data_IF_346342952626
#
_entry.id   IF_346342952626
#
_cell.length_a   1.000
_cell.length_b   1.000
_cell.length_c   1.000
_cell.angle_alpha   90.00
_cell.angle_beta   90.00
_cell.angle_gamma   90.00
#
_symmetry.space_group_name_H-M   'P 1'
#
loop_
_entity.id
_entity.type
_entity.pdbx_description
1 polymer ?
#
# COMPACT_ATOMS: atom_id res chain seq x y z
N UNK A 1 -8.88 41.76 -1.06
CA UNK A 1 -7.64 40.00 -1.48
C UNK A 1 -8.81 39.38 -0.74
N UNK A 2 -9.17 38.31 -1.41
CA UNK A 2 -9.85 36.77 -0.65
C UNK A 2 -8.59 36.31 -0.23
N UNK A 3 -8.40 35.99 1.32
CA UNK A 3 -7.79 35.27 1.90
C UNK A 3 -7.51 33.88 1.50
N UNK A 4 -6.66 33.30 1.84
CA UNK A 4 -6.48 31.59 1.78
C UNK A 4 -7.40 30.72 1.56
N UNK A 5 -7.54 29.90 0.61
CA UNK A 5 -8.91 29.37 0.76
C UNK A 5 -8.33 27.92 2.16
N UNK A 6 -9.12 28.04 3.32
CA UNK A 6 -9.38 26.39 4.14
C UNK A 6 -9.18 25.35 3.83
N UNK A 7 -8.85 24.24 4.25
CA UNK A 7 -9.37 22.95 4.11
C UNK A 7 -9.43 22.68 5.66
N UNK A 8 -10.73 21.69 6.21
CA UNK A 8 -10.62 21.01 7.15
C UNK A 8 -10.49 19.54 7.14
N UNK A 9 -9.15 19.36 7.74
CA UNK A 9 -8.69 17.96 8.29
C UNK A 9 -10.24 16.52 8.94
N UNK A 10 -9.86 15.56 8.70
CA UNK A 10 -10.96 14.65 9.89
C UNK A 10 -11.02 14.69 11.41
N UNK A 11 -9.84 15.47 11.83
CA UNK A 11 -9.76 15.75 13.05
C UNK A 11 -10.49 17.26 13.25
N UNK A 12 -10.66 18.07 12.48
CA UNK A 12 -11.55 19.43 12.26
C UNK A 12 -10.36 20.52 12.46
N UNK A 13 -8.84 20.08 12.60
CA UNK A 13 -7.69 20.69 12.28
C UNK A 13 -7.83 21.66 11.00
N UNK A 14 -7.77 23.26 10.23
CA UNK A 14 -7.62 23.67 9.35
C UNK A 14 -6.57 24.23 9.46
N UNK A 15 -6.10 24.08 7.67
CA UNK A 15 -4.91 24.18 7.15
C UNK A 15 -4.96 24.86 5.75
N UNK A 16 -4.45 26.15 5.27
CA UNK A 16 -4.31 26.32 4.06
C UNK A 16 -4.27 25.36 3.03
N UNK A 17 -5.32 25.54 1.89
CA UNK A 17 -5.28 24.82 0.43
C UNK A 17 -3.61 24.71 -0.21
N UNK A 18 -2.70 23.54 0.12
CA UNK A 18 -1.90 23.49 -0.71
C UNK A 18 -2.02 22.75 -1.90
N UNK A 19 -1.81 23.53 -2.73
CA UNK A 19 -1.82 22.77 -4.77
C UNK A 19 -0.95 22.11 -4.94
N UNK A 20 0.06 22.72 -4.56
CA UNK A 20 1.24 21.70 -4.71
C UNK A 20 1.05 20.54 -4.00
N UNK A 21 0.86 20.21 -2.93
CA UNK A 21 0.31 18.97 -2.28
C UNK A 21 -0.88 18.17 -2.80
N UNK A 22 -1.48 18.70 -3.77
CA UNK A 22 -2.60 18.15 -4.60
C UNK A 22 -1.99 17.31 -5.54
N UNK A 23 -1.48 18.46 -6.42
CA UNK A 23 -0.53 18.13 -7.76
C UNK A 23 0.08 17.03 -7.56
N UNK A 24 1.03 17.11 -6.45
CA UNK A 24 2.04 15.90 -6.11
C UNK A 24 1.45 14.94 -6.02
N UNK A 25 0.09 14.58 -5.29
CA UNK A 25 -0.59 13.71 -5.35
C UNK A 25 -1.39 13.11 -6.26
N UNK A 26 -1.88 13.50 -7.31
CA UNK A 26 -2.47 13.05 -8.64
C UNK A 26 -1.16 12.61 -9.84
N UNK A 27 0.16 13.70 -9.45
CA UNK A 27 0.72 13.39 -10.18
C UNK A 27 1.51 11.74 -9.87
N UNK A 28 1.73 11.32 -8.34
CA UNK A 28 1.97 10.06 -7.87
C UNK A 28 1.31 9.02 -8.55
N UNK A 29 -0.10 8.85 -8.72
CA UNK A 29 -1.11 7.84 -9.20
C UNK A 29 -0.87 7.70 -10.82
N UNK A 30 -0.39 8.59 -11.34
CA UNK A 30 0.29 8.33 -12.80
C UNK A 30 -0.43 9.54 -13.47
N UNK A 31 -1.37 10.33 -12.78
CA UNK A 31 -1.78 11.77 -13.84
C UNK A 31 -0.39 12.48 -14.49
N UNK A 32 -0.41 12.41 -15.78
CA UNK A 32 0.62 13.40 -16.85
C UNK A 32 0.01 14.95 -16.35
N UNK A 33 0.82 15.59 -16.70
CA UNK A 33 0.80 16.98 -16.30
C UNK A 33 -0.65 17.65 -16.64
N UNK A 34 -0.61 17.61 -17.99
CA UNK A 34 -2.33 18.01 -18.55
C UNK A 34 -3.31 17.54 -17.77
N UNK A 35 -3.29 16.42 -17.48
CA UNK A 35 -4.34 16.25 -16.39
C UNK A 35 -4.63 16.61 -15.38
N UNK A 36 -3.26 16.60 -14.66
CA UNK A 36 -3.18 17.44 -13.04
C UNK A 36 -3.80 18.51 -13.59
N UNK A 37 -3.20 18.95 -13.89
CA UNK A 37 -3.56 21.08 -14.08
C UNK A 37 -5.20 21.12 -14.39
N UNK A 38 -5.90 20.09 -15.44
CA UNK A 38 -7.28 19.96 -15.39
C UNK A 38 -8.19 19.80 -14.43
N UNK A 39 -7.44 18.92 -13.57
CA UNK A 39 -8.08 18.42 -12.25
C UNK A 39 -8.17 19.67 -11.44
N UNK A 40 -6.75 20.61 -11.03
CA UNK A 40 -7.08 21.08 -10.01
C UNK A 40 -7.80 22.99 -10.63
N UNK A 41 -8.09 22.93 -11.58
CA UNK A 41 -9.00 23.72 -12.21
C UNK A 41 -9.94 23.69 -11.74
N UNK A 42 -10.69 22.46 -12.23
CA UNK A 42 -11.85 22.27 -11.37
C UNK A 42 -12.46 21.94 -9.91
N UNK A 43 -11.14 21.47 -9.18
CA UNK A 43 -11.04 21.44 -7.80
C UNK A 43 -11.37 23.06 -7.78
N UNK A 44 -10.55 23.80 -8.23
CA UNK A 44 -10.60 24.76 -7.53
C UNK A 44 -11.53 25.90 -7.69
N UNK A 45 -12.59 25.89 -9.11
CA UNK A 45 -13.68 26.13 -8.81
C UNK A 45 -14.61 25.34 -8.37
N UNK A 46 -14.39 24.63 -7.50
CA UNK A 46 -16.07 24.38 -6.56
C UNK A 46 -15.81 23.98 -5.41
N UNK A 47 -14.30 24.62 -5.14
CA UNK A 47 -14.25 24.53 -2.85
C UNK A 47 -13.91 26.01 -2.89
N UNK A 48 -15.10 25.76 -2.28
CA UNK A 48 -15.39 26.95 -0.88
C UNK A 48 -14.23 27.02 0.59
N UNK A 49 -14.23 27.83 1.11
CA UNK A 49 -13.48 28.00 2.13
C UNK A 49 -13.86 27.05 3.47
N UNK A 50 -13.14 26.64 4.14
CA UNK A 50 -14.10 25.38 5.23
C UNK A 50 -14.01 23.89 4.80
N UNK A 51 -14.06 24.02 3.18
CA UNK A 51 -14.20 22.68 2.41
C UNK A 51 -13.43 21.64 3.32
N UNK A 52 -14.50 20.13 3.80
CA UNK A 52 -13.89 18.85 4.34
C UNK A 52 -12.70 18.05 3.26
N UNK A 53 -11.01 18.39 3.90
CA UNK A 53 -10.13 17.58 2.87
C UNK A 53 -10.94 16.08 2.20
N UNK A 54 -11.50 15.30 3.07
CA UNK A 54 -12.34 14.22 1.91
C UNK A 54 -13.50 14.54 1.11
N UNK A 55 -14.02 15.71 1.05
CA UNK A 55 -14.63 16.56 0.22
C UNK A 55 -13.99 16.52 -1.35
N UNK A 56 -12.94 17.47 -0.55
CA UNK A 56 -11.63 18.12 -1.69
C UNK A 56 -11.24 16.91 -2.74
N UNK A 57 -10.56 15.73 -1.97
CA UNK A 57 -10.78 14.43 -2.43
C UNK A 57 -11.60 13.75 -3.31
N UNK A 58 -12.93 13.56 -3.06
CA UNK A 58 -13.70 13.46 -3.71
C UNK A 58 -14.42 14.16 -4.65
N UNK A 59 -13.95 15.35 -5.06
CA UNK A 59 -13.88 15.92 -6.47
C UNK A 59 -12.99 15.50 -7.02
N UNK A 60 -11.56 15.40 -6.71
CA UNK A 60 -10.71 15.39 -7.75
C UNK A 60 -10.66 13.94 -8.29
N UNK A 61 -11.38 12.77 -7.57
CA UNK A 61 -11.49 11.19 -7.62
C UNK A 61 -12.58 11.04 -8.55
N UNK A 62 -13.28 12.15 -8.59
CA UNK A 62 -14.76 12.12 -9.52
C UNK A 62 -14.16 12.21 -10.81
N UNK A 63 -13.55 13.23 -11.20
CA UNK A 63 -12.77 14.13 -12.50
C UNK A 63 -11.95 13.19 -13.13
N UNK A 64 -10.61 12.58 -12.03
CA UNK A 64 -9.94 11.33 -12.74
C UNK A 64 -10.65 10.34 -13.19
N UNK A 65 -11.73 9.64 -12.50
CA UNK A 65 -13.06 8.63 -13.22
C UNK A 65 -13.52 8.61 -14.27
N UNK A 66 -13.49 10.20 -14.50
CA UNK A 66 -14.18 10.74 -15.57
C UNK A 66 -13.24 10.66 -17.15
N UNK A 67 -12.10 10.83 -16.59
CA UNK A 67 -10.96 10.88 -17.63
C UNK A 67 -10.27 9.66 -17.62
N UNK A 68 -10.34 8.84 -16.73
CA UNK A 68 -9.26 8.14 -16.90
C UNK A 68 -8.87 7.05 -15.59
N UNK A 69 -9.93 6.10 -15.73
CA UNK A 69 -10.24 4.96 -14.16
C UNK A 69 -9.32 4.36 -13.63
N UNK A 70 -7.95 3.75 -14.74
CA UNK A 70 -7.15 3.07 -13.70
C UNK A 70 -5.87 4.28 -13.14
N UNK A 71 -6.62 5.41 -13.54
CA UNK A 71 -5.21 6.64 -12.92
C UNK A 71 -6.29 6.99 -11.72
N UNK A 72 -7.78 7.23 -11.36
CA UNK A 72 -8.45 7.12 -10.34
C UNK A 72 -8.57 6.14 -9.49
N UNK A 73 -8.19 4.85 -10.25
CA UNK A 73 -8.04 3.37 -9.15
C UNK A 73 -6.45 3.73 -8.45
N UNK A 74 -5.93 4.04 -8.73
CA UNK A 74 -4.05 3.99 -8.12
C UNK A 74 -4.47 5.18 -7.14
N UNK A 75 -4.82 6.49 -7.37
CA UNK A 75 -5.45 7.56 -6.63
C UNK A 75 -5.83 7.26 -5.61
N UNK A 76 -6.73 6.48 -5.45
CA UNK A 76 -7.79 5.69 -4.19
C UNK A 76 -6.84 4.48 -3.52
N UNK A 77 -5.71 4.26 -3.82
CA UNK A 77 -5.20 2.68 -2.97
C UNK A 77 -5.11 2.87 -2.00
N UNK A 78 -4.52 4.16 -1.13
CA UNK A 78 -5.17 3.72 0.07
C UNK A 78 -5.99 4.09 0.56
N UNK A 79 -7.25 4.45 0.61
CA UNK A 79 -8.43 4.07 0.27
C UNK A 79 -9.04 2.64 0.11
N UNK A 80 -9.06 2.18 -0.46
CA UNK A 80 -8.82 1.13 -1.08
C UNK A 80 -8.39 -0.07 -0.51
N UNK A 81 -7.14 0.27 -0.03
CA UNK A 81 -6.54 -1.03 0.96
C UNK A 81 -6.97 -1.09 2.70
N UNK A 82 -7.47 0.14 3.03
CA UNK A 82 -8.31 0.33 4.22
C UNK A 82 -9.98 -0.56 4.01
N UNK A 83 -10.52 -0.41 2.51
CA UNK A 83 -12.02 -1.26 2.47
C UNK A 83 -11.51 -2.82 2.27
N UNK A 84 -10.58 -3.56 2.45
CA UNK A 84 -9.80 -4.67 2.28
C UNK A 84 -10.76 -5.90 3.74
N UNK A 85 -11.75 -4.72 4.53
CA UNK A 85 -12.51 -5.73 5.03
C UNK A 85 -11.77 -5.68 6.33
N UNK A 86 -12.79 -5.72 7.62
CA UNK A 86 -12.08 -6.37 8.77
C UNK A 86 -11.51 -7.35 9.70
N UNK A 87 -11.71 -8.70 8.73
CA UNK A 87 -10.98 -9.49 8.90
C UNK A 87 -9.25 -9.77 9.06
N UNK A 88 -9.05 -8.75 8.72
CA UNK A 88 -7.40 -8.79 8.21
C UNK A 88 -6.79 -9.72 7.26
N UNK A 89 -7.61 -10.82 7.27
CA UNK A 89 -6.98 -11.89 6.15
C UNK A 89 -6.72 -11.32 4.63
N UNK A 90 -7.66 -9.92 3.70
CA UNK A 90 -6.79 -10.21 2.89
C UNK A 90 -5.65 -9.26 2.64
N UNK A 91 -5.72 -8.36 4.06
CA UNK A 91 -4.42 -7.66 3.96
C UNK A 91 -3.24 -8.36 3.91
N UNK A 92 -3.23 -9.48 4.88
CA UNK A 92 -2.22 -10.80 4.86
C UNK A 92 -2.29 -11.48 3.57
N UNK A 93 -3.20 -11.15 2.82
CA UNK A 93 -3.07 -12.03 0.83
C UNK A 93 -2.36 -11.02 0.51
N UNK A 94 -2.88 -9.88 0.22
CA UNK A 94 -1.62 -8.14 -0.13
C UNK A 94 -0.52 -8.79 0.10
N UNK A 95 -0.43 -8.79 0.90
CA UNK A 95 1.50 -8.84 1.85
C UNK A 95 2.19 -9.86 1.42
N UNK A 96 1.57 -11.16 1.26
CA UNK A 96 1.83 -12.59 0.39
C UNK A 96 2.06 -12.37 -0.46
N UNK A 97 1.27 -12.01 -1.62
CA UNK A 97 1.46 -11.66 -2.93
C UNK A 97 2.69 -10.62 -3.19
N UNK A 98 2.83 -10.06 -2.61
CA UNK A 98 4.13 -9.00 -2.56
C UNK A 98 5.26 -9.58 -2.16
N UNK A 99 5.22 -10.39 -1.50
CA UNK A 99 6.49 -11.48 -1.17
C UNK A 99 6.52 -12.46 -2.15
N UNK A 100 5.49 -13.20 -2.64
CA UNK A 100 5.79 -14.09 -3.98
C UNK A 100 6.05 -13.36 -5.23
N UNK A 101 6.20 -11.71 -5.26
CA UNK A 101 6.35 -11.30 -6.11
C UNK A 101 8.16 -11.14 -5.68
N UNK A 102 8.55 -10.52 -4.86
CA UNK A 102 10.09 -10.62 -4.31
C UNK A 102 10.48 -12.33 -4.45
N UNK A 103 10.15 -13.26 -4.84
CA UNK A 103 10.59 -14.87 -4.94
C UNK A 103 10.67 -15.44 -3.85
N UNK A 104 9.87 -15.21 -2.72
CA UNK A 104 9.21 -15.56 -1.36
C UNK A 104 7.96 -17.00 -1.71
N UNK A 105 8.32 -18.08 -0.97
CA UNK A 105 7.64 -19.25 -1.02
C UNK A 105 6.26 -18.56 0.20
N UNK A 106 5.48 -18.46 -0.30
CA UNK A 106 4.55 -18.05 0.97
C UNK A 106 3.35 -19.02 1.28
N UNK A 107 3.70 -19.01 2.73
CA UNK A 107 1.85 -19.21 3.42
C UNK A 107 1.49 -18.01 4.25
N UNK A 108 0.10 -18.44 4.09
CA UNK A 108 -0.92 -17.09 4.91
C UNK A 108 -1.81 -18.08 6.24
N UNK A 109 -1.50 -17.29 7.15
CA UNK A 109 -2.16 -18.00 8.41
C UNK A 109 -1.43 -19.29 9.10
N UNK A 110 -0.37 -19.24 9.03
CA UNK A 110 0.73 -20.28 9.41
C UNK A 110 0.65 -20.12 10.43
N UNK A 111 0.57 -21.92 11.53
CA UNK A 111 0.75 -22.38 12.46
C UNK A 111 2.05 -22.45 12.96
N UNK A 112 2.96 -21.91 13.82
CA UNK A 112 3.81 -22.10 14.19
C UNK A 112 4.34 -22.55 15.87
N UNK A 113 5.18 -23.29 16.09
CA UNK A 113 5.36 -23.65 17.60
C UNK A 113 6.93 -23.04 17.94
N UNK A 114 6.65 -22.60 18.86
CA UNK A 114 8.25 -22.34 19.55
C UNK A 114 8.07 -22.47 21.20
N UNK A 115 7.83 -21.56 22.21
CA UNK A 115 7.86 -22.22 23.23
C UNK A 115 5.97 -21.94 23.95
N UNK A 116 5.40 -21.10 22.65
CA UNK A 116 4.06 -21.34 22.91
C UNK A 116 3.56 -21.62 20.97
N UNK A 117 2.54 -22.20 20.83
CA UNK A 117 1.93 -21.76 19.13
C UNK A 117 1.51 -20.65 18.92
N UNK A 118 1.80 -19.85 17.85
CA UNK A 118 1.65 -18.71 17.12
C UNK A 118 1.00 -18.98 15.90
N UNK A 119 -0.24 -18.31 15.85
CA UNK A 119 -0.63 -18.21 14.24
C UNK A 119 -0.03 -16.78 13.46
N UNK A 120 0.69 -17.53 12.74
CA UNK A 120 1.64 -16.05 11.67
C UNK A 120 0.65 -15.86 10.27
N UNK A 121 0.67 -14.64 10.58
CA UNK A 121 -0.34 -13.47 9.11
C UNK A 121 0.07 -14.29 8.10
N UNK A 122 1.71 -13.76 7.58
CA UNK A 122 2.18 -14.15 6.64
C UNK A 122 3.36 -15.09 7.15
N UNK A 123 3.87 -16.31 6.59
CA UNK A 123 5.25 -17.03 6.41
C UNK A 123 5.66 -17.26 5.29
N UNK A 124 7.15 -17.14 5.32
CA UNK A 124 7.95 -16.82 3.61
C UNK A 124 9.25 -17.66 3.98
N UNK A 125 9.52 -18.26 2.72
CA UNK A 125 10.90 -18.98 2.83
C UNK A 125 11.63 -18.43 1.47
N UNK A 126 12.64 -18.84 1.51
CA UNK A 126 13.53 -18.44 -0.01
C UNK A 126 14.74 -19.28 0.60
N UNK A 127 16.23 -19.87 -0.76
CA UNK A 127 17.11 -20.11 -0.37
C UNK A 127 17.65 -18.65 -1.00
N UNK A 128 18.93 -18.45 -0.44
CA UNK A 128 19.74 -17.49 -0.55
C UNK A 128 20.65 -17.77 -0.66
N UNK A 129 22.14 -17.74 -1.55
CA UNK A 129 23.35 -18.06 -1.91
C UNK A 129 23.52 -19.94 -0.95
N UNK A 130 22.50 -20.04 -0.81
CA UNK A 130 22.48 -21.99 -0.30
C UNK A 130 22.03 -21.90 1.25
N UNK A 131 21.81 -20.79 1.61
CA UNK A 131 21.36 -20.65 2.78
C UNK A 131 19.64 -20.52 3.03
N UNK A 132 18.83 -21.41 4.46
CA UNK A 132 17.24 -20.74 3.53
C UNK A 132 17.32 -20.06 4.95
N UNK A 133 16.21 -18.96 4.22
CA UNK A 133 15.92 -17.73 4.78
C UNK A 133 14.39 -17.97 5.27
N UNK A 134 14.07 -17.49 6.46
CA UNK A 134 12.79 -17.41 6.91
C UNK A 134 12.32 -15.78 6.98
N UNK A 135 11.00 -15.42 6.63
CA UNK A 135 10.79 -13.80 6.95
C UNK A 135 9.28 -14.28 8.05
N UNK A 136 9.03 -13.88 9.00
CA UNK A 136 7.54 -13.86 9.42
C UNK A 136 6.89 -12.42 9.27
N UNK A 137 5.61 -12.21 8.79
CA UNK A 137 5.43 -11.25 9.26
C UNK A 137 3.96 -11.07 10.40
N UNK A 138 3.91 -9.81 10.93
CA UNK A 138 2.81 -9.66 11.59
C UNK A 138 2.32 -8.66 10.62
N UNK A 139 0.83 -8.53 10.44
CA UNK A 139 -0.07 -7.72 9.73
C UNK A 139 -1.04 -7.05 10.69
N UNK A 140 -0.71 -5.67 10.55
CA UNK A 140 -1.77 -4.72 11.26
C UNK A 140 -2.78 -4.13 10.41
N UNK A 141 -3.58 -4.78 9.93
CA UNK A 141 -4.59 -3.72 8.75
C UNK A 141 -5.76 -2.84 10.01
N UNK A 142 -5.55 -1.79 9.18
CA UNK A 142 -6.57 -0.29 10.11
C UNK A 142 -7.35 0.21 8.73
N UNK A 143 -9.02 0.45 9.28
CA UNK A 143 -9.88 0.83 8.86
C UNK A 143 -10.10 2.04 8.88
N UNK A 144 -8.88 2.77 9.62
CA UNK A 144 -8.93 4.44 9.79
C UNK A 144 -7.96 5.00 9.01
N UNK A 145 -7.75 6.26 8.64
CA UNK A 145 -6.72 6.73 7.96
C UNK A 145 -5.50 7.32 8.74
N UNK A 146 -5.82 7.50 9.85
CA UNK A 146 -4.63 8.26 10.44
C UNK A 146 -4.28 7.23 12.27
N UNK A 147 -4.99 5.86 11.89
CA UNK A 147 -4.69 4.58 13.12
C UNK A 147 -3.02 4.77 12.82
N UNK A 148 -2.46 4.61 13.95
CA UNK A 148 -1.11 4.23 14.88
C UNK A 148 -0.88 2.94 14.59
N UNK A 149 -0.07 2.40 14.40
CA UNK A 149 1.06 1.21 14.98
C UNK A 149 1.70 1.51 16.14
N UNK A 150 1.56 1.46 17.52
CA UNK A 150 2.31 1.99 18.55
C UNK A 150 3.54 1.08 19.13
N UNK A 151 4.18 1.26 19.84
CA UNK A 151 5.31 0.51 20.58
C UNK A 151 5.13 -0.91 21.39
N UNK A 152 3.73 -0.61 21.87
CA UNK A 152 3.09 -2.07 22.47
C UNK A 152 2.91 -2.69 21.63
N UNK A 153 2.33 -2.47 20.44
CA UNK A 153 2.75 -4.11 19.57
C UNK A 153 4.03 -3.78 18.60
N UNK A 154 4.76 -3.56 18.75
CA UNK A 154 6.41 -3.62 18.33
C UNK A 154 6.97 -4.69 19.02
N UNK A 155 7.04 -4.38 20.39
CA UNK A 155 7.05 -5.07 21.83
C UNK A 155 6.90 -6.78 21.40
N UNK A 156 5.43 -6.72 21.40
CA UNK A 156 4.60 -7.88 21.18
C UNK A 156 5.17 -8.96 20.21
N UNK A 157 5.01 -8.40 19.40
CA UNK A 157 5.76 -8.55 17.82
C UNK A 157 7.46 -9.14 17.83
N UNK A 158 7.79 -8.61 18.76
CA UNK A 158 9.48 -8.27 19.02
C UNK A 158 10.07 -9.76 20.35
N UNK A 159 8.87 -10.45 21.17
CA UNK A 159 8.71 -11.18 21.60
C UNK A 159 8.39 -12.50 21.23
N UNK A 160 7.50 -12.04 20.28
CA UNK A 160 6.86 -13.49 19.44
C UNK A 160 8.31 -14.09 18.55
N UNK A 161 8.95 -12.79 17.83
CA UNK A 161 10.14 -13.40 16.82
C UNK A 161 10.82 -13.84 17.85
N UNK A 162 11.17 -14.03 19.13
CA UNK A 162 12.47 -14.40 19.91
C UNK A 162 11.92 -15.67 20.59
N UNK A 163 10.55 -16.26 20.30
CA UNK A 163 10.38 -17.52 20.74
C UNK A 163 9.78 -18.44 19.57
N UNK A 164 10.06 -17.43 18.37
CA UNK A 164 9.92 -18.62 17.17
C UNK A 164 11.28 -18.79 16.29
N UNK A 165 11.92 -17.48 16.22
CA UNK A 165 13.35 -17.42 15.51
C UNK A 165 14.73 -17.66 16.67
N UNK A 166 14.56 -16.83 17.71
CA UNK A 166 15.26 -16.35 18.62
C UNK A 166 15.53 -14.83 18.27
N UNK A 167 16.77 -14.22 18.83
CA UNK A 167 17.10 -12.91 18.46
C UNK A 167 17.69 -12.61 17.28
N UNK A 168 16.89 -11.18 16.87
CA UNK A 168 17.02 -11.30 14.79
C UNK A 168 18.00 -10.55 14.96
N UNK A 169 19.30 -10.16 15.76
CA UNK A 169 20.38 -9.35 15.43
C UNK A 169 21.80 -10.38 14.95
N UNK A 170 22.16 -10.57 13.86
CA UNK A 170 23.18 -11.44 13.35
C UNK A 170 21.86 -12.96 12.62
N UNK A 171 21.14 -12.43 12.51
CA UNK A 171 19.87 -13.91 12.24
C UNK A 171 19.64 -13.82 10.69
N UNK A 172 19.64 -14.84 10.11
CA UNK A 172 19.93 -14.72 8.86
C UNK A 172 18.14 -14.81 8.64
N UNK A 173 17.07 -15.13 9.18
CA UNK A 173 15.83 -14.90 9.23
C UNK A 173 15.19 -13.88 10.19
N UNK A 174 14.07 -13.56 9.47
CA UNK A 174 13.24 -11.94 9.63
C UNK A 174 12.19 -11.91 10.64
N UNK A 175 12.09 -11.05 10.88
CA UNK A 175 10.17 -11.19 11.37
C UNK A 175 9.91 -9.25 11.20
N UNK A 176 8.78 -9.16 10.51
CA UNK A 176 8.17 -8.18 10.42
C UNK A 176 6.86 -7.93 10.57
N UNK A 177 6.37 -6.42 11.09
CA UNK A 177 5.25 -5.54 11.36
C UNK A 177 4.64 -4.91 10.13
N UNK A 178 4.08 -5.28 9.05
CA UNK A 178 3.72 -4.64 8.07
C UNK A 178 1.95 -4.25 8.78
N UNK A 179 1.88 -2.77 8.06
CA UNK A 179 0.72 -1.95 8.44
C UNK A 179 0.61 -1.27 7.33
N UNK A 180 -1.18 -0.82 6.82
CA UNK A 180 -1.39 0.07 5.95
C UNK A 180 -1.42 1.48 6.29
N UNK A 181 -1.22 1.35 7.99
CA UNK A 181 -0.93 2.56 8.79
C UNK A 181 0.10 3.66 8.76
N UNK A 182 0.60 3.93 9.80
CA UNK A 182 1.83 5.12 10.09
C UNK A 182 2.48 3.95 11.79
N UNK A 183 3.25 3.84 11.86
CA UNK A 183 4.26 3.94 12.74
C UNK A 183 4.48 4.76 13.61
N UNK A 184 4.31 5.00 15.22
CA UNK A 184 4.75 5.90 16.53
C UNK A 184 6.03 6.03 15.85
N UNK A 185 6.83 6.88 16.28
CA UNK A 185 8.16 7.29 16.72
C UNK A 185 8.71 6.28 17.35
N UNK A 186 8.38 6.10 18.84
CA UNK A 186 8.72 4.99 19.80
C UNK A 186 8.76 3.31 18.85
N UNK A 187 8.10 3.43 17.92
CA UNK A 187 7.59 1.89 17.46
C UNK A 187 8.86 1.63 16.08
N UNK A 188 9.25 3.04 15.85
CA UNK A 188 10.29 2.76 14.85
C UNK A 188 11.60 3.02 15.46
N UNK A 189 11.85 3.49 16.57
CA UNK A 189 12.95 3.78 17.44
C UNK A 189 13.62 2.17 18.07
N UNK A 190 11.89 1.51 18.14
CA UNK A 190 12.59 0.28 19.23
C UNK A 190 12.86 -0.90 18.12
N UNK A 191 12.11 -1.10 16.96
CA UNK A 191 11.84 -1.88 15.88
C UNK A 191 13.63 -1.60 15.37
N UNK A 192 14.15 -0.90 14.78
CA UNK A 192 15.29 -0.18 14.82
C UNK A 192 16.35 -0.80 15.98
N UNK A 193 16.05 -0.90 16.87
CA UNK A 193 17.10 -1.14 18.27
C UNK A 193 17.11 -2.96 18.12
N UNK A 194 16.22 -3.58 17.36
CA UNK A 194 15.80 -4.89 17.39
C UNK A 194 16.18 -5.85 16.19
N UNK A 195 16.24 -5.10 14.97
CA UNK A 195 16.42 -5.34 13.85
C UNK A 195 15.10 -5.88 13.38
N UNK A 196 13.72 -5.57 14.11
CA UNK A 196 12.32 -5.99 13.40
C UNK A 196 12.17 -4.95 12.17
N UNK A 197 11.84 -5.76 10.99
CA UNK A 197 11.30 -4.74 9.74
C UNK A 197 10.05 -3.98 9.87
N UNK A 198 9.92 -2.95 9.52
CA UNK A 198 8.66 -2.34 9.58
C UNK A 198 8.21 -1.91 8.19
N UNK A 199 7.24 -2.34 7.30
CA UNK A 199 6.59 -1.81 6.40
C UNK A 199 4.84 -1.34 6.51
N UNK A 200 5.55 -0.23 6.54
CA UNK A 200 4.17 1.09 6.29
C UNK A 200 3.50 1.35 5.21
N UNK A 201 2.35 2.29 5.51
CA UNK A 201 1.71 3.04 3.90
C UNK A 201 2.76 3.65 3.13
N UNK A 202 3.76 4.48 3.38
CA UNK A 202 4.37 5.46 3.53
C UNK A 202 5.97 5.35 4.61
N UNK A 203 6.18 4.00 4.76
CA UNK A 203 7.36 3.79 5.77
C UNK A 203 7.69 2.54 5.16
N UNK A 204 9.24 2.16 4.88
CA UNK A 204 9.90 3.34 5.21
C UNK A 204 9.77 4.32 4.01
N UNK A 205 10.21 5.41 4.31
CA UNK A 205 10.11 6.94 3.79
C UNK A 205 11.66 7.06 3.48
N UNK A 206 12.24 6.48 2.79
CA UNK A 206 13.38 6.16 1.93
C UNK A 206 13.37 6.42 0.61
N UNK A 207 13.80 7.86 -0.27
CA UNK A 207 14.29 8.42 -0.78
C UNK A 207 14.76 7.73 -1.77
N UNK A 208 15.63 7.62 -3.10
CA UNK A 208 16.59 6.35 -3.61
C UNK A 208 18.34 7.65 -3.21
N UNK A 209 18.88 6.77 -2.65
CA UNK A 209 19.81 7.31 -1.99
C UNK A 209 19.81 8.05 -0.60
N UNK A 210 18.34 8.20 0.34
CA UNK A 210 18.67 8.55 1.20
C UNK A 210 19.16 7.55 2.38
N UNK A 211 20.01 7.82 3.47
CA UNK A 211 20.14 6.99 4.43
C UNK A 211 18.86 6.74 5.85
N UNK A 212 18.88 5.68 6.56
CA UNK A 212 17.61 5.37 7.43
C UNK A 212 17.29 6.35 8.10
N UNK A 213 16.09 6.85 8.53
CA UNK A 213 15.83 7.91 9.85
C UNK A 213 17.23 7.11 11.14
N UNK A 214 17.20 6.27 11.15
CA UNK A 214 18.22 5.70 12.30
C UNK A 214 19.75 6.42 12.11
N UNK A 215 20.19 6.60 10.95
CA UNK A 215 21.47 6.75 10.35
C UNK A 215 22.00 8.38 11.35
N UNK A 216 20.76 8.96 11.37
CA UNK A 216 21.09 10.53 12.10
C UNK A 216 21.06 10.67 13.52
N UNK A 217 21.26 8.83 14.16
CA UNK A 217 21.13 9.08 15.20
C UNK A 217 22.54 9.23 16.36
N UNK A 218 22.81 9.35 17.71
CA UNK A 218 24.59 9.24 17.85
C UNK A 218 24.64 7.76 17.72
N UNK A 219 26.18 7.61 17.37
CA UNK A 219 26.67 6.29 17.17
C UNK A 219 26.60 5.62 18.21
N UNK A 220 26.87 5.64 19.67
CA UNK A 220 26.89 5.17 20.82
C UNK A 220 25.32 4.61 21.12
N UNK A 221 24.35 5.19 20.51
CA UNK A 221 22.61 4.90 20.69
C UNK A 221 22.79 4.25 19.69
N UNK A 222 22.82 4.00 18.29
CA UNK A 222 22.78 3.01 17.13
C UNK A 222 22.61 1.71 17.39
N UNK A 223 21.74 0.90 17.19
CA UNK A 223 21.45 -0.29 16.91
C UNK A 223 23.01 -0.72 15.78
N UNK A 224 23.46 -1.83 15.64
CA UNK A 224 24.37 -1.62 14.39
C UNK A 224 23.62 -1.79 13.25
N UNK A 225 24.17 -1.21 12.46
CA UNK A 225 23.49 -0.76 10.96
C UNK A 225 23.20 -2.72 10.77
N UNK A 226 22.16 -3.14 10.30
CA UNK A 226 21.46 -3.99 10.32
C UNK A 226 22.56 -4.79 9.02
N UNK A 227 23.09 -6.50 9.08
CA UNK A 227 23.51 -6.75 7.78
C UNK A 227 23.45 -6.44 6.97
N UNK A 228 24.12 -6.42 5.72
CA UNK A 228 23.93 -6.03 4.30
C UNK A 228 22.87 -7.33 3.36
N UNK A 229 22.78 -7.99 4.01
CA UNK A 229 22.54 -9.40 3.63
C UNK A 229 20.93 -9.47 4.27
N UNK A 230 20.33 -8.71 5.00
CA UNK A 230 18.99 -8.48 5.56
C UNK A 230 18.24 -8.10 4.48
N UNK A 231 17.27 -8.56 3.91
CA UNK A 231 16.30 -8.53 3.09
C UNK A 231 15.29 -7.52 4.43
N UNK A 232 15.19 -6.53 4.57
CA UNK A 232 14.12 -5.55 5.12
C UNK A 232 13.79 -4.87 4.16
N UNK A 233 12.60 -4.05 4.25
CA UNK A 233 12.02 -3.38 3.06
C UNK A 233 12.20 -2.24 2.65
N UNK A 234 12.42 -2.03 1.62
CA UNK A 234 13.33 -1.22 1.07
C UNK A 234 12.62 -0.04 0.55
N UNK A 235 11.63 -0.69 -0.08
CA UNK A 235 10.09 0.27 -0.45
C UNK A 235 9.03 0.82 0.94
N UNK A 236 8.11 1.53 0.99
CA UNK A 236 7.23 1.73 1.66
C UNK A 236 5.40 0.75 1.10
N UNK A 237 5.02 0.28 1.40
CA UNK A 237 3.99 -0.64 0.89
C UNK A 237 3.07 -0.31 -0.15
N UNK A 238 2.42 1.44 -0.20
CA UNK A 238 2.25 1.98 -1.75
C UNK A 238 2.97 2.24 -2.92
N UNK A 239 4.43 2.20 -2.95
CA UNK A 239 5.21 1.67 -3.50
C UNK A 239 5.62 0.39 -4.26
N UNK A 240 5.63 -0.79 -3.35
CA UNK A 240 5.38 -2.21 -3.59
C UNK A 240 4.08 -2.89 -4.17
N UNK A 241 3.30 -2.02 -3.71
CA UNK A 241 1.85 -2.16 -4.54
C UNK A 241 1.91 -1.60 -5.76
N UNK A 242 2.27 -0.56 -6.00
CA UNK A 242 2.47 -0.06 -7.45
C UNK A 242 3.90 -0.99 -8.29
N UNK A 243 4.70 -1.02 -7.38
CA UNK A 243 5.87 -1.90 -8.43
C UNK A 243 5.71 -2.84 -9.07
N UNK A 244 4.82 -3.47 -8.36
CA UNK A 244 4.66 -5.13 -8.35
C UNK A 244 3.33 -5.51 -8.82
N UNK A 245 2.66 -4.00 -9.48
CA UNK A 245 1.18 -4.29 -9.84
C UNK A 245 -0.04 -4.69 -9.18
N UNK A 246 0.20 -5.05 -7.69
CA UNK A 246 -0.15 -6.06 -7.03
C UNK A 246 -1.74 -4.99 -6.72
N UNK A 247 -2.68 -4.24 -7.40
CA UNK A 247 -3.64 -3.51 -7.03
C UNK A 247 -4.44 -4.53 -6.20
N UNK A 248 -4.91 -4.35 -5.44
CA UNK A 248 -6.38 -4.62 -4.95
C UNK A 248 -8.03 -4.57 -5.23
N UNK A 249 -8.64 -4.98 -5.95
CA UNK A 249 -9.68 -5.42 -6.11
C UNK A 249 -10.58 -3.92 -5.79
N UNK A 250 -10.43 -3.90 -4.50
CA UNK A 250 -11.46 -2.94 -3.92
C UNK A 250 -10.99 -1.31 -4.66
N UNK A 251 -9.82 -1.50 -5.30
CA UNK A 251 -9.33 -0.01 -6.44
C UNK A 251 -10.38 -0.01 -7.05
N UNK A 252 -10.63 -0.78 -8.09
CA UNK A 252 -11.69 -0.74 -8.77
C UNK A 252 -12.80 0.30 -8.96
N UNK A 253 -13.01 1.19 -9.71
CA UNK A 253 -13.95 1.82 -10.12
C UNK A 253 -15.32 1.80 -10.84
N UNK A 254 -15.08 0.20 -11.77
CA UNK A 254 -16.28 0.17 -12.19
C UNK A 254 -17.17 -1.01 -11.52
N UNK A 255 -16.19 -1.09 -10.49
CA UNK A 255 -17.24 -2.10 -9.69
C UNK A 255 -17.72 -1.46 -8.38
N UNK A 256 -19.60 -1.58 -8.33
CA UNK A 256 -20.14 -1.34 -6.96
C UNK A 256 -19.48 -2.29 -5.77
N UNK A 257 -19.92 -1.86 -4.35
CA UNK A 257 -19.20 -2.05 -3.31
C UNK A 257 -19.97 -4.19 -3.08
N UNK A 258 -20.99 -4.19 -3.35
CA UNK A 258 -21.83 -5.95 -3.48
C UNK A 258 -20.67 -6.41 -4.22
N UNK A 259 -19.81 -6.14 -5.34
CA UNK A 259 -19.61 -6.94 -6.59
C UNK A 259 -17.97 -7.17 -5.40
N UNK A 260 -17.15 -6.10 -4.75
CA UNK A 260 -16.13 -6.29 -3.95
C UNK A 260 -16.02 -7.12 -2.92
N UNK A 261 -17.30 -7.33 -2.27
CA UNK A 261 -17.37 -8.21 -1.31
C UNK A 261 -17.84 -9.34 -1.78
N UNK A 262 -18.87 -9.70 -3.15
CA UNK A 262 -18.79 -11.18 -3.35
C UNK A 262 -17.47 -11.71 -3.74
N UNK A 263 -16.56 -10.54 -4.34
CA UNK A 263 -14.85 -11.38 -4.92
C UNK A 263 -14.03 -11.59 -3.46
N UNK A 264 -13.80 -10.66 -2.22
CA UNK A 264 -13.15 -10.86 -1.35
C UNK A 264 -13.69 -11.64 -0.15
N UNK A 265 -15.23 -12.17 -0.64
CA UNK A 265 -15.46 -13.49 0.05
C UNK A 265 -15.10 -14.89 -0.14
N UNK A 266 -15.31 -14.82 -1.72
CA UNK A 266 -14.54 -15.79 -2.74
C UNK A 266 -12.83 -16.04 -2.00
N UNK A 267 -12.65 -14.57 -1.66
CA UNK A 267 -10.95 -14.69 -1.30
C UNK A 267 -9.94 -14.31 -2.56
N UNK A 268 -10.92 -13.68 -3.64
CA UNK A 268 -10.03 -13.02 -4.71
C UNK A 268 -9.48 -11.74 -4.26
N UNK A 269 -8.53 -10.98 -4.18
CA UNK A 269 -7.78 -9.86 -3.10
C UNK A 269 -7.18 -8.95 -4.74
N UNK A 270 -7.01 -9.57 -5.58
CA UNK A 270 -6.05 -8.60 -6.44
C UNK A 270 -6.48 -8.53 -7.61
N UNK A 271 -6.30 -7.39 -8.36
CA UNK A 271 -6.73 -6.91 -9.33
C UNK A 271 -6.04 -7.98 -10.67
N UNK A 272 -5.11 -8.42 -10.39
CA UNK A 272 -4.07 -9.56 -11.34
C UNK A 272 -5.26 -10.69 -11.47
N UNK A 273 -5.45 -11.37 -10.62
CA UNK A 273 -6.42 -12.53 -10.17
C UNK A 273 -7.85 -12.52 -10.81
N UNK A 274 -8.29 -11.29 -11.14
CA UNK A 274 -9.83 -11.05 -12.15
C UNK A 274 -9.09 -11.59 -13.44
N UNK A 275 -7.86 -10.95 -14.28
CA UNK A 275 -7.11 -11.09 -15.58
C UNK A 275 -7.10 -12.26 -15.64
N UNK A 276 -6.32 -13.11 -14.94
CA UNK A 276 -6.16 -14.35 -15.44
C UNK A 276 -7.19 -15.21 -14.84
N UNK A 277 -8.52 -14.95 -14.19
CA UNK A 277 -9.74 -15.65 -14.15
C UNK A 277 -10.86 -15.32 -14.70
N UNK A 278 -11.27 -15.01 -15.81
CA UNK A 278 -12.00 -14.37 -16.69
C UNK A 278 -13.79 -15.04 -16.04
N UNK A 279 -13.70 -16.17 -15.87
CA UNK A 279 -14.76 -16.85 -14.84
C UNK A 279 -15.53 -16.15 -13.41
N UNK A 280 -14.13 -15.46 -12.97
CA UNK A 280 -14.57 -14.56 -11.92
C UNK A 280 -15.91 -13.51 -12.45
N UNK A 281 -15.26 -12.51 -13.31
CA UNK A 281 -16.13 -11.54 -13.74
C UNK A 281 -17.58 -11.89 -14.37
N UNK A 282 -17.69 -12.87 -15.40
CA UNK A 282 -18.70 -13.80 -15.86
C UNK A 282 -19.96 -14.08 -14.33
N UNK A 283 -19.16 -14.68 -13.44
CA UNK A 283 -19.75 -15.12 -12.08
C UNK A 283 -20.35 -13.89 -11.84
N UNK A 284 -20.15 -12.89 -11.50
CA UNK A 284 -20.32 -11.51 -11.36
C UNK A 284 -21.84 -10.96 -11.70
N UNK A 285 -22.05 -11.27 -13.03
CA UNK A 285 -23.45 -11.06 -13.60
C UNK A 285 -23.49 -9.75 -13.70
N UNK A 286 -22.33 -9.30 -14.19
CA UNK A 286 -22.59 -7.61 -14.49
C UNK A 286 -23.21 -7.53 -16.09
N UNK A 287 -23.77 -6.06 -16.21
CA UNK A 287 -24.28 -5.67 -17.86
C UNK A 287 -23.04 -5.82 -18.47
N UNK A 288 -23.53 -5.73 -19.47
CA UNK A 288 -22.31 -5.74 -21.05
C UNK A 288 -21.23 -4.32 -20.85
N UNK A 289 -21.92 -3.15 -20.53
CA UNK A 289 -21.22 -1.85 -20.81
C UNK A 289 -20.61 -2.05 -19.41
N UNK A 290 -20.65 -2.31 -18.28
CA UNK A 290 -20.21 -2.67 -16.76
C UNK A 290 -19.32 -3.81 -17.15
N UNK A 291 -18.75 -4.89 -17.79
CA UNK A 291 -17.89 -5.83 -18.08
C UNK A 291 -16.87 -5.43 -18.62
N UNK A 292 -17.56 -4.40 -19.54
CA UNK A 292 -16.29 -3.88 -20.57
C UNK A 292 -15.27 -2.87 -20.12
N UNK A 293 -16.28 -2.14 -19.29
CA UNK A 293 -15.28 -1.27 -18.54
C UNK A 293 -14.52 -1.46 -17.59
N UNK A 294 -14.83 -2.67 -16.72
CA UNK A 294 -14.17 -3.46 -15.72
C UNK A 294 -12.81 -4.02 -16.53
N UNK A 295 -12.87 -4.47 -17.84
CA UNK A 295 -11.92 -5.44 -18.51
C UNK A 295 -10.58 -4.11 -18.84
N UNK A 296 -11.79 -2.99 -19.35
CA UNK A 296 -10.81 -2.10 -19.96
C UNK A 296 -9.57 -1.14 -19.07
N UNK A 297 -10.75 -0.90 -17.30
CA UNK A 297 -9.88 -0.55 -16.29
C UNK A 297 -8.61 -1.84 -15.58
N UNK A 298 -8.73 -3.17 -15.98
CA UNK A 298 -7.92 -3.63 -15.55
C UNK A 298 -6.87 -3.66 -16.81
N UNK A 299 -6.92 -3.92 -17.99
CA UNK A 299 -6.14 -3.79 -18.98
C UNK A 299 -5.29 -2.74 -18.61
N UNK A 300 -5.65 -1.17 -18.29
CA UNK A 300 -4.98 -0.17 -18.27
C UNK A 300 -3.98 -0.08 -16.96
N UNK A 301 -4.45 -0.84 -16.15
CA UNK A 301 -4.47 -0.38 -14.63
C UNK A 301 -2.87 -1.35 -14.46
N UNK A 302 -3.04 -2.69 -15.09
CA UNK A 302 -1.93 -3.91 -15.00
C UNK A 302 -0.92 -3.67 -15.97
N UNK A 303 -1.36 -2.62 -17.64
CA UNK A 303 -0.60 -2.55 -18.24
C UNK A 303 -0.32 -1.20 -18.80
N UNK A 304 0.32 -1.00 -17.94
CA UNK A 304 0.49 1.04 -18.02
C UNK A 304 1.27 1.13 -19.44
N UNK A 305 2.62 0.77 -19.35
CA UNK A 305 3.18 0.87 -21.04
C UNK A 305 2.73 1.05 -22.70
N UNK A 306 0.90 0.01 -22.30
CA UNK A 306 0.39 -0.18 -23.63
C UNK A 306 0.10 1.08 -24.05
N UNK A 307 -0.15 2.12 -23.17
CA UNK A 307 -0.93 3.37 -23.60
C UNK A 307 -0.30 4.57 -23.79
N UNK A 308 1.21 4.84 -24.21
CA UNK A 308 1.83 5.34 -25.13
C UNK A 308 1.80 5.73 -26.17
N UNK A 309 1.16 6.30 -27.12
CA UNK A 309 1.01 5.87 -28.38
C UNK A 309 2.31 6.93 -28.70
N UNK A 310 3.59 6.23 -29.29
CA UNK A 310 4.63 6.82 -29.74
C UNK A 310 4.71 8.05 -30.40
N UNK A 311 4.94 8.70 -29.99
CA UNK A 311 4.97 10.08 -30.71
C UNK A 311 6.23 9.73 -32.17
N UNK A 312 6.46 8.80 -32.52
CA UNK A 312 7.29 8.61 -33.81
C UNK A 312 6.18 7.95 -34.95
N UNK A 313 4.97 7.52 -35.05
CA UNK A 313 3.84 7.00 -35.74
C UNK A 313 3.03 8.61 -36.57
N UNK A 314 3.33 9.85 -36.09
CA UNK A 314 2.80 10.59 -37.28
C UNK A 314 3.97 11.51 -37.69
N UNK A 315 4.34 10.76 -38.98
CA UNK A 315 5.22 11.18 -40.05
C UNK A 315 5.43 9.55 -40.66
N UNK A 316 4.54 9.37 -41.60
CA UNK A 316 4.68 9.77 -42.81
C UNK A 316 3.57 8.87 -43.77
#
# INVERSE_FOLDING_TARGET
MAGPILVTKGDGEQEPLDLDKLRRSLARSGAGEALVERVIERVTARVDSGIPTDTLYGIAFRQLRKERRHIAARYSLKRSVMQLGPTGYPFERLIGALLEGDGWQVRISARMTGSVTHEIDVAARRDHAGQERQLLVECKHRSQADAKVDVKTALYVSARARDLLGDLEGNPHQFWLATNGRFTQDAITYAASVHLGLLGWSYPDFRDGEEPPWSTMERASLPPAPPAELDLPRRNLAQRITDALAFPITCLTSLKQRHKATLLEQQVVLCRELEARPALIDALRLEHSQATELRRELYDLLHPMSLEPSPASRRI
#
